data_IF_399537706710
#
_entry.id   IF_399537706710
#
_cell.length_a   1.000
_cell.length_b   1.000
_cell.length_c   1.000
_cell.angle_alpha   90.00
_cell.angle_beta   90.00
_cell.angle_gamma   90.00
#
_symmetry.space_group_name_H-M   'P 1'
#
loop_
_entity.id
_entity.type
_entity.pdbx_description
1 polymer ?
#
# COMPACT_ATOMS: atom_id res chain seq x y z
N UNK A 1 -8.12 -15.15 -39.26
CA UNK A 1 -8.65 -16.49 -39.17
C UNK A 1 -8.90 -16.81 -37.66
N UNK A 2 -9.61 -17.29 -37.24
CA UNK A 2 -9.87 -17.12 -35.84
C UNK A 2 -9.67 -18.50 -34.99
N UNK A 3 -9.00 -18.45 -33.77
CA UNK A 3 -9.15 -19.75 -33.11
C UNK A 3 -9.12 -19.24 -31.54
N UNK A 4 -10.79 -19.42 -31.66
CA UNK A 4 -11.04 -19.76 -29.69
C UNK A 4 -10.79 -21.08 -29.44
N UNK A 5 -10.62 -21.57 -28.57
CA UNK A 5 -10.73 -23.02 -28.00
C UNK A 5 -11.21 -23.03 -26.99
N UNK A 6 -11.91 -23.89 -27.30
CA UNK A 6 -13.29 -23.67 -26.25
C UNK A 6 -12.61 -24.90 -25.59
N UNK A 7 -12.65 -25.15 -23.94
CA UNK A 7 -12.32 -26.16 -23.92
C UNK A 7 -13.49 -26.80 -22.58
N UNK A 8 -14.04 -28.10 -22.78
CA UNK A 8 -15.05 -28.46 -22.81
C UNK A 8 -15.22 -28.99 -21.42
N UNK A 9 -15.88 -28.69 -20.69
CA UNK A 9 -16.75 -29.07 -18.86
C UNK A 9 -16.74 -30.73 -19.27
N UNK A 10 -16.85 -31.38 -18.11
CA UNK A 10 -16.84 -32.34 -17.45
C UNK A 10 -16.28 -32.52 -16.32
N UNK A 11 -16.56 -32.35 -14.89
CA UNK A 11 -15.86 -32.40 -13.67
C UNK A 11 -17.20 -32.96 -12.70
N UNK A 12 -17.54 -34.21 -12.35
CA UNK A 12 -18.51 -34.50 -11.52
C UNK A 12 -18.82 -33.83 -10.25
N UNK A 13 -20.46 -32.99 -9.87
CA UNK A 13 -20.89 -33.01 -8.65
C UNK A 13 -20.01 -33.53 -7.23
N UNK A 14 -19.60 -31.80 -6.81
CA UNK A 14 -19.70 -31.68 -5.33
C UNK A 14 -20.82 -30.60 -5.37
N UNK A 15 -21.72 -31.48 -5.02
CA UNK A 15 -22.80 -30.90 -4.05
C UNK A 15 -21.97 -30.54 -2.45
N UNK A 16 -21.42 -29.62 -2.79
CA UNK A 16 -20.99 -28.52 -1.76
C UNK A 16 -22.36 -27.37 -0.89
N UNK A 17 -22.87 -27.66 -0.04
CA UNK A 17 -24.00 -26.52 -0.27
C UNK A 17 -22.87 -24.86 -0.13
N UNK A 18 -23.95 -24.63 -0.91
CA UNK A 18 -23.94 -23.49 -1.50
C UNK A 18 -23.88 -22.52 0.07
N UNK A 19 -22.86 -22.21 1.07
CA UNK A 19 -23.31 -21.02 2.03
C UNK A 19 -23.02 -19.93 0.77
N UNK A 20 -23.43 -19.93 0.20
CA UNK A 20 -24.00 -18.37 -0.21
C UNK A 20 -23.74 -17.27 0.83
N UNK A 21 -22.70 -16.61 1.26
CA UNK A 21 -22.94 -15.39 1.25
C UNK A 21 -23.87 -14.78 2.55
N UNK A 22 -23.80 -15.77 3.92
CA UNK A 22 -24.32 -15.06 5.12
C UNK A 22 -23.00 -15.05 6.07
N UNK A 23 -22.55 -14.38 6.45
CA UNK A 23 -21.95 -14.50 7.99
C UNK A 23 -20.49 -13.70 7.52
N UNK A 24 -19.96 -13.11 6.72
CA UNK A 24 -18.92 -11.92 6.70
C UNK A 24 -19.54 -10.66 6.93
N UNK A 25 -20.10 -10.49 8.18
CA UNK A 25 -19.78 -9.51 9.12
C UNK A 25 -18.36 -9.38 8.53
N UNK A 26 -18.37 -8.49 7.51
CA UNK A 26 -16.73 -8.06 7.69
C UNK A 26 -16.66 -6.76 8.91
N UNK A 27 -16.84 -6.84 9.68
CA UNK A 27 -16.12 -6.32 11.01
C UNK A 27 -16.11 -4.79 10.82
N UNK A 28 -16.86 -3.86 10.56
CA UNK A 28 -16.25 -2.65 9.85
C UNK A 28 -14.99 -2.84 11.06
N UNK A 29 -13.69 -1.88 10.09
CA UNK A 29 -12.61 -2.07 11.21
C UNK A 29 -12.88 -1.03 12.36
N UNK A 30 -12.91 -1.59 13.53
CA UNK A 30 -13.04 -1.25 14.66
C UNK A 30 -12.09 0.32 14.66
N UNK A 31 -12.61 1.33 14.42
CA UNK A 31 -12.44 2.48 14.04
C UNK A 31 -10.65 2.75 15.53
N UNK A 32 -9.34 2.85 14.74
CA UNK A 32 -8.62 2.80 15.55
C UNK A 32 -8.80 3.69 16.51
N UNK A 33 -8.16 3.67 17.75
CA UNK A 33 -8.36 4.63 19.21
C UNK A 33 -7.52 6.03 18.21
N UNK A 34 -8.09 6.95 17.99
CA UNK A 34 -7.63 8.27 17.59
C UNK A 34 -6.53 8.67 19.15
N UNK A 35 -5.29 8.62 19.11
CA UNK A 35 -4.16 9.28 19.51
C UNK A 35 -4.11 10.36 19.26
N UNK A 36 -4.53 11.28 19.85
CA UNK A 36 -3.92 12.80 19.60
C UNK A 36 -2.47 13.09 19.96
N UNK A 37 -2.06 13.55 18.68
CA UNK A 37 -0.57 13.49 18.77
C UNK A 37 -0.67 14.97 18.75
N UNK A 38 -0.39 15.65 20.52
CA UNK A 38 -0.32 16.95 21.02
C UNK A 38 1.43 17.48 20.14
N UNK A 39 2.14 16.85 20.28
CA UNK A 39 3.72 17.18 19.84
C UNK A 39 4.18 16.54 19.30
N UNK A 40 5.36 16.54 18.32
CA UNK A 40 6.49 15.52 18.15
C UNK A 40 7.15 15.88 17.10
N UNK A 41 8.78 15.51 17.34
CA UNK A 41 9.67 15.82 17.12
C UNK A 41 9.65 14.53 15.49
N UNK A 42 10.12 14.52 14.50
CA UNK A 42 10.65 13.89 13.38
C UNK A 42 11.91 14.46 13.12
N UNK A 43 13.16 13.36 13.76
CA UNK A 43 14.27 13.56 12.84
C UNK A 43 14.39 12.90 11.34
N UNK A 44 14.22 13.68 9.79
CA UNK A 44 13.65 12.48 8.84
C UNK A 44 14.84 13.45 7.83
N UNK A 45 15.86 12.78 7.91
CA UNK A 45 17.34 13.40 7.01
C UNK A 45 17.12 12.08 5.13
N UNK A 46 15.69 12.57 4.51
CA UNK A 46 15.37 11.58 3.23
C UNK A 46 16.25 10.75 2.63
N UNK A 47 17.16 11.03 2.56
CA UNK A 47 18.23 10.07 2.04
C UNK A 47 19.50 10.74 1.97
N UNK A 48 20.61 10.21 2.88
CA UNK A 48 22.00 10.53 2.93
C UNK A 48 22.80 11.21 1.88
N UNK A 49 22.65 10.13 1.03
CA UNK A 49 23.71 10.28 -0.33
C UNK A 49 23.07 11.38 -1.24
N UNK A 50 21.61 11.24 -1.34
CA UNK A 50 20.98 12.64 -2.36
C UNK A 50 21.15 13.65 -1.75
N UNK A 51 21.33 13.84 -0.30
CA UNK A 51 22.10 15.08 0.84
C UNK A 51 23.53 15.41 -0.31
N UNK A 52 23.92 14.75 -0.19
CA UNK A 52 25.69 14.57 -0.92
C UNK A 52 25.81 15.11 -1.91
N UNK A 53 24.97 14.46 -3.06
CA UNK A 53 24.93 14.82 -4.57
C UNK A 53 24.53 16.42 -4.71
N UNK A 54 23.72 16.95 -3.69
CA UNK A 54 22.98 18.37 -3.79
C UNK A 54 23.83 19.27 -3.13
N UNK A 55 24.81 18.95 -2.12
CA UNK A 55 25.75 19.92 -1.93
C UNK A 55 27.32 19.57 -2.73
N UNK A 56 27.18 18.23 -3.11
CA UNK A 56 28.48 17.69 -3.90
C UNK A 56 29.09 18.82 -5.11
N UNK A 57 30.24 17.92 -5.74
CA UNK A 57 30.99 19.01 -6.91
C UNK A 57 30.07 18.88 -8.43
N UNK A 58 29.13 18.06 -8.13
CA UNK A 58 27.77 17.96 -9.40
C UNK A 58 26.96 19.17 -9.59
N UNK A 59 25.95 19.17 -8.44
CA UNK A 59 24.97 19.56 -8.51
C UNK A 59 25.21 21.25 -8.22
N UNK A 60 26.04 21.32 -6.93
CA UNK A 60 26.45 22.75 -6.45
C UNK A 60 25.50 23.61 -6.17
N UNK A 61 24.52 22.70 -5.16
CA UNK A 61 22.96 23.44 -4.58
C UNK A 61 23.39 23.51 -3.05
N UNK A 62 22.24 23.98 -2.47
CA UNK A 62 22.35 24.58 -1.21
C UNK A 62 20.97 23.84 -0.46
N UNK A 63 20.94 23.25 0.30
CA UNK A 63 19.51 22.70 1.47
C UNK A 63 19.52 23.87 2.08
N UNK A 64 18.48 24.39 2.24
CA UNK A 64 17.31 25.27 3.41
C UNK A 64 16.63 24.86 4.35
N UNK A 65 16.35 24.44 5.22
CA UNK A 65 15.22 24.26 5.93
C UNK A 65 14.40 25.31 6.75
N UNK A 66 13.30 25.47 6.49
CA UNK A 66 12.62 26.33 7.21
C UNK A 66 11.93 25.71 8.41
N UNK A 67 10.61 26.55 8.79
CA UNK A 67 9.99 26.41 10.17
C UNK A 67 9.90 24.86 9.97
N UNK A 68 9.41 24.15 10.90
CA UNK A 68 9.64 22.88 11.48
C UNK A 68 7.81 22.98 11.37
#
# INVERSE_FOLDING_TARGET
AAAVATAAVLGATFALPALAADGSTEAAPAAAPKLDLVDGTLDWGIHADFRKYVVGPIAHGKITVTDG
#
